data_IF_617385484680
#
_entry.id   IF_617385484680
#
_cell.length_a   1.000
_cell.length_b   1.000
_cell.length_c   1.000
_cell.angle_alpha   90.00
_cell.angle_beta   90.00
_cell.angle_gamma   90.00
#
_symmetry.space_group_name_H-M   'P 1'
#
loop_
_entity.id
_entity.type
_entity.pdbx_description
1 polymer ?
#
# COMPACT_ATOMS: atom_id res chain seq x y z
N UNK A 1 10.35 -44.18 44.37
CA UNK A 1 9.46 -43.74 42.60
C UNK A 1 7.81 -43.66 42.81
N UNK A 2 6.92 -42.97 42.43
CA UNK A 2 5.26 -42.84 42.51
C UNK A 2 4.77 -43.79 41.85
N UNK A 3 4.12 -44.83 42.30
CA UNK A 3 3.42 -45.78 41.18
C UNK A 3 3.02 -45.42 39.85
N UNK A 4 2.40 -44.12 40.11
CA UNK A 4 2.01 -43.02 38.78
C UNK A 4 3.61 -43.16 37.94
N UNK A 5 4.46 -42.30 38.57
CA UNK A 5 5.38 -42.56 37.70
C UNK A 5 6.28 -43.68 37.19
N UNK A 6 6.24 -45.09 38.26
CA UNK A 6 6.55 -46.19 37.07
C UNK A 6 5.29 -46.65 35.91
N UNK A 7 3.80 -46.09 36.17
CA UNK A 7 3.44 -46.01 35.24
C UNK A 7 3.49 -45.93 33.76
N UNK A 8 4.13 -44.02 33.94
CA UNK A 8 4.23 -43.50 32.84
C UNK A 8 5.74 -43.95 32.14
N UNK A 9 6.40 -44.83 32.85
CA UNK A 9 7.46 -44.84 31.81
C UNK A 9 6.88 -46.15 30.65
N UNK A 10 5.85 -46.96 30.96
CA UNK A 10 5.39 -47.91 29.81
C UNK A 10 4.75 -47.40 28.83
N UNK A 11 4.25 -46.04 29.44
CA UNK A 11 3.56 -45.47 28.14
C UNK A 11 4.21 -44.05 27.21
N UNK A 12 5.48 -43.72 27.78
CA UNK A 12 6.34 -43.01 27.34
C UNK A 12 6.98 -43.54 25.97
N UNK A 13 7.33 -42.91 25.68
CA UNK A 13 8.23 -44.03 23.82
C UNK A 13 9.24 -42.79 23.54
N UNK A 14 10.56 -43.33 23.03
CA UNK A 14 11.40 -42.56 23.06
C UNK A 14 11.20 -43.32 21.22
N UNK A 15 11.91 -42.36 20.41
CA UNK A 15 11.77 -41.76 18.84
C UNK A 15 13.06 -42.99 18.91
N UNK A 16 13.68 -43.60 17.67
CA UNK A 16 14.61 -43.87 17.25
C UNK A 16 15.68 -42.93 16.87
N UNK A 17 15.22 -41.81 16.31
CA UNK A 17 16.21 -40.92 16.32
C UNK A 17 16.68 -40.14 17.27
N UNK A 18 16.33 -40.25 18.72
CA UNK A 18 15.97 -39.96 19.70
C UNK A 18 15.48 -38.29 19.99
N UNK A 19 14.97 -38.15 19.26
CA UNK A 19 14.81 -36.47 18.92
C UNK A 19 13.52 -35.95 19.56
N UNK A 20 12.22 -37.26 19.91
CA UNK A 20 11.13 -37.30 20.43
C UNK A 20 10.64 -38.24 21.26
N UNK A 21 10.46 -37.97 22.58
CA UNK A 21 9.35 -38.46 23.94
C UNK A 21 7.94 -38.43 23.18
N UNK A 22 7.29 -39.06 23.19
CA UNK A 22 5.76 -39.96 22.34
C UNK A 22 4.72 -39.96 23.37
N UNK A 23 3.91 -40.46 23.59
CA UNK A 23 2.88 -41.28 23.89
C UNK A 23 2.24 -41.66 22.14
N UNK A 24 2.42 -42.55 21.86
CA UNK A 24 1.89 -43.32 20.32
C UNK A 24 0.40 -43.47 20.78
N UNK A 25 -0.15 -43.63 19.59
CA UNK A 25 -1.61 -44.20 19.45
C UNK A 25 -1.83 -45.71 19.22
N UNK A 26 -2.68 -45.66 20.26
CA UNK A 26 -3.09 -47.29 20.54
C UNK A 26 -2.35 -47.60 21.95
N UNK A 27 -1.35 -47.12 22.73
CA UNK A 27 -0.56 -46.87 23.62
C UNK A 27 -1.80 -47.39 24.83
N UNK A 28 -1.53 -48.57 25.76
CA UNK A 28 -2.57 -48.76 26.70
C UNK A 28 -2.13 -47.88 27.69
N UNK A 29 -2.91 -47.14 28.44
CA UNK A 29 -2.58 -46.23 29.54
C UNK A 29 -3.64 -47.12 30.61
N UNK A 30 -2.88 -47.43 31.93
CA UNK A 30 -3.09 -47.49 33.17
C UNK A 30 -4.42 -46.78 33.92
N UNK A 31 -5.82 -47.07 34.48
CA UNK A 31 -6.97 -46.18 34.81
C UNK A 31 -5.89 -44.96 36.09
N UNK A 32 -5.07 -45.80 36.65
CA UNK A 32 -4.91 -44.66 38.05
C UNK A 32 -3.78 -43.76 37.36
N UNK A 33 -3.07 -43.73 36.30
CA UNK A 33 -2.83 -42.30 35.14
C UNK A 33 -4.05 -41.40 35.67
N UNK A 34 -5.22 -41.82 35.76
CA UNK A 34 -6.22 -40.59 36.07
C UNK A 34 -5.97 -39.37 36.88
N UNK A 35 -4.90 -39.68 37.95
CA UNK A 35 -4.97 -38.92 39.05
C UNK A 35 -3.48 -38.01 38.92
N UNK A 36 -2.59 -38.68 37.46
CA UNK A 36 -1.48 -38.21 37.14
C UNK A 36 -1.32 -36.61 37.83
N UNK A 37 -0.14 -36.03 38.13
CA UNK A 37 0.60 -34.99 38.47
C UNK A 37 1.80 -34.36 37.63
N UNK A 38 1.78 -33.18 37.71
CA UNK A 38 3.00 -32.67 36.88
C UNK A 38 4.42 -32.85 37.56
N UNK A 39 4.43 -33.29 39.02
CA UNK A 39 5.77 -33.84 39.34
C UNK A 39 5.91 -35.67 39.21
N UNK A 40 4.52 -36.48 39.10
CA UNK A 40 4.65 -38.01 38.25
C UNK A 40 5.51 -37.84 37.42
N UNK A 41 4.87 -37.03 36.76
CA UNK A 41 5.65 -36.65 34.79
C UNK A 41 7.24 -36.33 35.54
N UNK A 42 7.57 -35.22 36.25
CA UNK A 42 8.82 -35.05 36.28
C UNK A 42 9.94 -36.49 36.63
N UNK A 43 9.30 -37.10 37.44
CA UNK A 43 10.27 -37.91 37.90
C UNK A 43 10.27 -39.22 37.27
N UNK A 44 9.34 -39.40 36.21
CA UNK A 44 9.08 -40.49 34.83
C UNK A 44 10.21 -39.83 34.26
N UNK A 45 10.41 -38.62 33.78
CA UNK A 45 11.10 -37.83 32.82
C UNK A 45 12.88 -37.74 33.43
N UNK A 46 12.89 -37.36 34.72
CA UNK A 46 14.15 -37.66 35.43
C UNK A 46 14.91 -39.06 34.82
N UNK A 47 13.70 -40.27 35.42
CA UNK A 47 14.19 -41.33 34.82
C UNK A 47 14.83 -42.07 33.48
N UNK A 48 14.03 -41.39 32.79
CA UNK A 48 14.45 -41.27 31.14
C UNK A 48 15.56 -40.32 30.84
N UNK A 49 16.03 -39.82 31.35
CA UNK A 49 17.01 -38.82 31.54
C UNK A 49 16.32 -37.50 30.64
N UNK A 50 15.31 -37.68 30.68
CA UNK A 50 15.15 -35.80 29.58
C UNK A 50 15.12 -34.98 30.49
N UNK A 51 15.98 -34.01 29.85
CA UNK A 51 16.23 -32.46 30.79
C UNK A 51 15.30 -31.44 30.00
N UNK A 52 14.26 -31.79 28.97
CA UNK A 52 13.49 -30.93 28.47
C UNK A 52 13.00 -30.68 29.01
N UNK A 53 11.66 -29.64 28.66
CA UNK A 53 10.47 -29.02 29.32
C UNK A 53 9.22 -29.61 28.35
N UNK A 54 8.76 -30.31 29.10
CA UNK A 54 7.56 -31.06 28.27
C UNK A 54 6.39 -30.18 28.09
N UNK A 55 5.29 -30.92 26.96
CA UNK A 55 4.03 -29.90 26.72
C UNK A 55 3.73 -29.93 27.45
N UNK A 56 2.48 -28.22 28.05
CA UNK A 56 1.87 -28.67 28.72
C UNK A 56 0.68 -28.91 28.95
N UNK A 57 -0.06 -29.33 27.62
CA UNK A 57 -1.35 -30.68 27.56
C UNK A 57 -0.69 -32.06 28.30
N UNK A 58 0.45 -32.42 28.17
CA UNK A 58 1.14 -33.84 28.65
C UNK A 58 0.12 -34.54 30.12
N UNK A 59 -0.32 -33.58 30.71
CA UNK A 59 -0.62 -34.34 32.03
C UNK A 59 -2.26 -34.52 31.53
N UNK A 60 -2.86 -33.79 30.45
CA UNK A 60 -4.25 -33.99 30.22
C UNK A 60 -4.46 -34.56 29.07
N UNK A 61 -3.52 -35.24 28.22
CA UNK A 61 -3.91 -35.69 27.25
C UNK A 61 -3.62 -37.81 28.35
N UNK A 62 -2.74 -37.56 29.01
CA UNK A 62 -2.49 -38.82 29.88
C UNK A 62 -3.75 -39.08 30.97
N UNK A 63 -4.00 -38.35 31.18
CA UNK A 63 -5.71 -38.40 32.41
C UNK A 63 -6.71 -38.82 31.37
N UNK A 64 -6.80 -38.09 29.85
CA UNK A 64 -7.61 -38.46 29.13
C UNK A 64 -7.71 -39.65 28.96
N UNK A 65 -6.33 -40.12 28.08
CA UNK A 65 -5.92 -41.32 27.98
C UNK A 65 -6.35 -42.53 28.28
N UNK A 66 -5.86 -42.53 30.10
CA UNK A 66 -6.58 -43.28 30.90
C UNK A 66 -7.69 -43.43 31.61
N UNK A 67 -8.94 -42.48 31.02
CA UNK A 67 -10.02 -42.73 31.21
C UNK A 67 -10.35 -43.71 30.53
N UNK A 68 -9.87 -43.91 29.09
CA UNK A 68 -10.57 -44.52 28.28
C UNK A 68 -9.53 -45.77 27.87
N UNK A 69 -8.54 -45.98 28.52
CA UNK A 69 -7.40 -47.09 29.07
C UNK A 69 -6.98 -47.25 27.62
N UNK A 70 -6.77 -46.13 26.95
CA UNK A 70 -5.85 -46.57 25.24
C UNK A 70 -5.65 -45.00 24.58
N UNK A 71 -4.54 -44.55 24.60
CA UNK A 71 -4.73 -42.91 23.73
C UNK A 71 -5.04 -43.47 22.02
N UNK A 72 -6.03 -42.91 21.89
CA UNK A 72 -6.41 -43.46 20.55
C UNK A 72 -6.61 -42.21 19.62
N UNK A 73 -6.00 -40.78 19.90
CA UNK A 73 -5.77 -39.84 19.15
C UNK A 73 -4.38 -40.62 18.44
N UNK A 74 -3.96 -39.34 17.58
CA UNK A 74 -2.79 -39.22 16.79
C UNK A 74 -1.45 -39.60 17.83
N UNK A 75 0.02 -39.66 17.47
CA UNK A 75 1.15 -39.76 18.13
C UNK A 75 1.27 -38.10 19.06
N UNK A 76 1.15 -38.15 20.28
CA UNK A 76 1.66 -37.13 21.19
C UNK A 76 2.84 -36.44 21.61
N UNK A 77 3.10 -35.45 20.83
CA UNK A 77 4.71 -35.02 21.64
C UNK A 77 4.78 -34.57 22.84
N UNK A 78 5.23 -35.33 23.71
CA UNK A 78 5.88 -34.62 25.12
C UNK A 78 6.58 -34.07 25.13
N UNK A 79 7.81 -34.01 24.51
CA UNK A 79 9.06 -33.28 24.49
C UNK A 79 9.90 -33.70 23.07
N UNK A 80 10.06 -32.55 22.75
CA UNK A 80 10.98 -32.58 21.53
C UNK A 80 12.54 -32.05 21.59
N UNK A 81 13.07 -32.77 20.83
CA UNK A 81 14.38 -32.50 20.88
C UNK A 81 14.62 -31.53 19.50
N UNK A 82 16.50 -31.04 19.32
CA UNK A 82 16.70 -29.72 17.86
C UNK A 82 17.22 -31.44 17.28
N UNK A 83 17.32 -30.91 16.14
CA UNK A 83 17.60 -31.92 15.13
C UNK A 83 18.63 -31.37 14.84
N UNK A 84 19.80 -31.48 14.51
CA UNK A 84 21.10 -31.73 13.96
C UNK A 84 20.83 -30.36 12.55
N UNK A 85 21.03 -29.47 12.41
CA UNK A 85 20.96 -28.48 11.01
C UNK A 85 22.26 -28.97 9.69
N UNK A 86 21.74 -29.06 8.98
CA UNK A 86 22.82 -29.33 8.07
C UNK A 86 23.47 -27.71 7.52
N UNK A 87 24.58 -27.50 6.54
CA UNK A 87 24.93 -26.47 6.21
C UNK A 87 23.74 -25.55 5.00
N UNK A 88 23.83 -24.24 5.68
CA UNK A 88 22.94 -23.01 5.08
C UNK A 88 23.81 -22.36 4.15
N UNK A 89 23.32 -22.49 2.66
CA UNK A 89 23.74 -21.52 1.53
C UNK A 89 23.65 -20.04 2.36
N UNK A 90 24.36 -19.47 1.52
CA UNK A 90 24.66 -17.84 2.10
C UNK A 90 23.23 -17.08 0.92
N UNK A 91 22.69 -16.19 1.36
CA UNK A 91 21.37 -16.10 0.69
C UNK A 91 21.47 -14.44 0.63
N UNK A 92 20.47 -13.45 0.02
CA UNK A 92 20.01 -12.22 0.92
C UNK A 92 18.55 -12.61 1.03
N UNK A 93 18.15 -11.15 1.71
CA UNK A 93 17.04 -10.97 2.21
C UNK A 93 16.42 -9.63 2.31
N UNK A 94 15.31 -9.18 1.74
CA UNK A 94 14.21 -8.21 1.53
C UNK A 94 14.17 -7.92 3.15
N UNK A 95 14.12 -6.54 3.72
CA UNK A 95 14.12 -5.71 4.64
C UNK A 95 12.18 -5.34 4.56
N UNK A 96 11.68 -5.85 5.22
CA UNK A 96 10.11 -5.92 4.91
C UNK A 96 9.99 -4.32 5.46
N UNK A 97 8.86 -3.67 4.73
CA UNK A 97 8.36 -2.34 5.21
C UNK A 97 6.94 -2.56 5.05
N UNK A 98 6.37 -1.71 5.93
CA UNK A 98 4.51 -1.94 6.19
C UNK A 98 3.72 -1.14 4.93
N UNK A 99 4.74 -0.24 4.49
CA UNK A 99 4.26 0.99 3.68
C UNK A 99 4.69 0.94 2.71
N UNK A 100 5.31 0.46 2.00
CA UNK A 100 6.01 0.34 0.81
C UNK A 100 6.95 -1.41 0.16
N UNK A 101 7.17 -1.56 -1.22
CA UNK A 101 7.57 -2.33 -1.97
C UNK A 101 8.80 -2.87 -1.31
N UNK A 102 9.31 -3.84 -1.31
CA UNK A 102 10.54 -4.64 -0.42
C UNK A 102 11.66 -3.79 -1.70
N UNK A 103 11.39 -3.80 -3.04
CA UNK A 103 12.03 -2.74 -3.79
C UNK A 103 12.66 -1.95 -3.79
N UNK A 104 11.91 -0.80 -3.24
CA UNK A 104 11.77 0.40 -2.98
C UNK A 104 12.40 0.90 -2.21
N UNK A 105 13.60 1.15 -2.46
CA UNK A 105 14.97 1.61 -1.83
C UNK A 105 14.53 3.74 -1.33
N UNK A 106 14.51 3.77 -0.41
CA UNK A 106 14.50 5.09 0.66
C UNK A 106 15.89 5.60 1.36
N UNK A 107 16.48 6.73 0.83
CA UNK A 107 17.60 7.23 1.01
C UNK A 107 17.90 6.48 2.48
N UNK A 108 19.20 6.37 2.98
CA UNK A 108 19.78 6.51 4.05
C UNK A 108 18.85 5.37 5.14
N UNK A 109 18.09 4.53 4.11
CA UNK A 109 17.27 3.13 4.92
C UNK A 109 17.84 2.05 4.25
N UNK A 110 17.77 1.05 5.37
CA UNK A 110 18.29 -0.35 5.05
C UNK A 110 17.51 -0.88 4.22
N UNK A 111 17.84 -1.34 3.17
CA UNK A 111 17.04 -1.97 2.30
C UNK A 111 16.83 -3.56 1.81
N UNK A 112 18.02 -4.06 2.19
CA UNK A 112 17.99 -5.57 2.66
C UNK A 112 19.10 -5.92 3.14
N UNK A 113 19.64 -7.26 3.29
CA UNK A 113 20.85 -8.11 4.21
C UNK A 113 21.50 -9.32 3.41
N UNK A 114 22.31 -9.03 3.52
CA UNK A 114 23.44 -10.36 2.92
C UNK A 114 23.60 -11.44 4.10
N UNK A 115 23.05 -12.26 3.79
CA UNK A 115 23.24 -13.75 5.30
C UNK A 115 24.62 -14.09 4.78
N UNK A 116 25.12 -14.23 5.57
CA UNK A 116 26.81 -15.41 4.88
C UNK A 116 26.50 -16.87 5.26
N UNK A 117 26.97 -17.97 4.77
CA UNK A 117 26.48 -19.84 4.40
C UNK A 117 26.91 -19.60 6.04
N UNK A 118 26.02 -20.36 6.99
CA UNK A 118 26.48 -20.84 8.22
C UNK A 118 26.64 -22.45 8.02
N UNK A 119 27.69 -22.44 8.92
CA UNK A 119 28.34 -24.14 9.04
C UNK A 119 27.31 -24.59 9.93
N UNK A 120 26.97 -26.53 9.56
CA UNK A 120 26.34 -27.35 10.25
C UNK A 120 26.06 -26.65 11.92
N UNK A 121 24.90 -27.39 12.04
CA UNK A 121 24.87 -26.92 13.82
C UNK A 121 24.43 -28.61 14.35
N UNK A 122 25.62 -28.77 15.19
CA UNK A 122 24.63 -30.19 16.20
C UNK A 122 23.26 -30.10 16.36
N UNK A 123 22.25 -30.99 16.56
CA UNK A 123 21.37 -31.35 17.22
C UNK A 123 21.50 -31.87 18.58
N UNK A 124 20.20 -32.00 19.40
CA UNK A 124 20.26 -32.15 20.84
C UNK A 124 19.36 -33.34 21.05
N UNK A 125 19.60 -34.66 21.51
CA UNK A 125 18.13 -35.57 21.73
C UNK A 125 17.74 -35.08 23.23
N UNK A 126 16.37 -35.62 23.27
CA UNK A 126 15.44 -35.62 24.34
C UNK A 126 15.88 -35.94 25.61
N UNK A 127 17.20 -36.08 25.52
CA UNK A 127 17.83 -36.93 26.69
C UNK A 127 19.14 -36.01 26.72
N UNK A 128 19.90 -34.82 26.17
CA UNK A 128 20.46 -33.62 26.21
C UNK A 128 22.22 -34.64 25.51
N UNK A 129 21.94 -35.61 24.45
CA UNK A 129 23.06 -36.26 23.82
C UNK A 129 23.20 -34.74 23.14
N UNK A 130 24.43 -34.44 22.38
CA UNK A 130 24.46 -33.91 21.20
C UNK A 130 24.62 -35.17 19.93
N UNK A 131 23.93 -34.27 19.14
CA UNK A 131 23.76 -35.25 17.50
C UNK A 131 24.56 -35.08 16.42
N UNK A 132 25.70 -35.35 16.31
CA UNK A 132 26.41 -34.54 15.33
C UNK A 132 25.62 -34.21 14.05
N UNK A 133 26.22 -32.90 13.51
CA UNK A 133 25.56 -32.57 11.90
C UNK A 133 26.25 -33.16 11.15
N UNK A 134 25.65 -33.58 9.72
CA UNK A 134 26.76 -34.09 8.99
C UNK A 134 27.80 -32.93 8.40
N UNK A 135 28.79 -33.72 8.17
CA UNK A 135 29.92 -32.66 7.88
C UNK A 135 29.87 -32.19 6.27
N UNK A 136 29.46 -31.57 6.16
CA UNK A 136 29.50 -30.62 4.88
C UNK A 136 30.18 -29.21 4.27
N UNK A 137 30.62 -29.19 3.32
CA UNK A 137 31.55 -28.08 2.84
C UNK A 137 31.16 -27.19 2.95
N UNK A 138 31.37 -25.71 3.67
CA UNK A 138 31.34 -24.82 3.47
C UNK A 138 30.61 -23.92 2.67
N UNK A 139 29.52 -23.73 1.67
CA UNK A 139 29.59 -22.96 0.11
C UNK A 139 30.75 -21.32 0.33
N UNK A 140 30.05 -21.32 -1.14
CA UNK A 140 31.01 -19.71 -0.91
C UNK A 140 29.90 -18.74 -0.53
N UNK A 141 30.49 -17.33 -0.09
CA UNK A 141 29.72 -16.62 0.18
C UNK A 141 28.61 -15.86 -1.32
N UNK A 142 27.44 -15.56 -0.90
CA UNK A 142 26.89 -14.64 -1.95
C UNK A 142 27.90 -13.71 -2.12
N UNK A 143 28.75 -12.78 -3.58
CA UNK A 143 28.79 -11.98 -3.81
C UNK A 143 27.93 -11.05 -4.43
N UNK A 144 27.18 -9.95 -4.53
CA UNK A 144 26.64 -9.04 -5.20
C UNK A 144 27.13 -7.83 -5.74
N UNK A 145 27.24 -7.46 -7.10
CA UNK A 145 27.99 -6.36 -7.46
C UNK A 145 26.78 -4.95 -7.47
N UNK A 146 27.28 -4.41 -5.93
CA UNK A 146 26.28 -3.35 -5.77
C UNK A 146 26.55 -1.77 -6.54
N UNK A 147 25.53 -1.15 -7.34
CA UNK A 147 25.59 0.22 -8.00
C UNK A 147 26.56 0.88 -6.80
N UNK A 148 26.78 2.45 -7.53
CA UNK A 148 27.11 3.50 -6.34
C UNK A 148 26.29 4.13 -5.25
N UNK A 149 25.07 3.75 -5.72
CA UNK A 149 23.78 4.24 -4.84
C UNK A 149 22.99 3.26 -3.49
N UNK A 150 23.76 2.47 -3.65
CA UNK A 150 24.12 1.35 -2.75
C UNK A 150 24.94 1.06 -1.92
N UNK A 151 25.26 1.04 -0.35
CA UNK A 151 26.47 0.66 0.13
C UNK A 151 26.30 -0.46 1.32
N UNK A 152 27.04 -1.59 1.10
CA UNK A 152 27.00 -2.34 2.41
C UNK A 152 27.44 -2.04 3.57
N UNK A 153 27.32 -2.45 4.81
CA UNK A 153 27.60 -2.32 5.67
C UNK A 153 28.27 -3.51 6.05
N UNK A 154 29.14 -3.19 7.35
CA UNK A 154 30.12 -4.65 7.78
C UNK A 154 29.24 -5.61 8.70
N UNK A 155 27.64 -5.50 9.20
CA UNK A 155 26.99 -6.64 9.63
C UNK A 155 26.22 -7.09 8.28
N UNK A 156 26.38 -6.73 7.27
CA UNK A 156 26.29 -7.51 5.76
C UNK A 156 24.62 -6.54 5.51
N UNK A 157 23.94 -5.38 6.03
CA UNK A 157 23.16 -4.66 6.11
C UNK A 157 23.39 -3.90 4.51
N UNK A 158 22.76 -3.79 3.71
CA UNK A 158 22.56 -2.79 2.12
C UNK A 158 21.80 -2.00 2.70
N UNK A 159 22.50 -0.16 2.49
CA UNK A 159 21.68 1.16 2.74
C UNK A 159 21.71 1.70 1.56
N UNK A 160 20.55 2.38 1.07
CA UNK A 160 20.48 3.20 0.07
C UNK A 160 20.78 4.39 -0.27
N UNK A 161 21.98 4.81 -0.50
CA UNK A 161 22.43 6.36 -0.81
C UNK A 161 21.35 7.48 -1.44
N UNK A 162 20.43 6.88 -2.15
CA UNK A 162 19.07 7.66 -3.10
C UNK A 162 18.17 6.51 -2.96
N UNK A 163 16.53 7.30 -3.02
CA UNK A 163 15.54 6.47 -3.31
C UNK A 163 15.45 6.18 -5.06
N UNK A 164 14.87 5.06 -5.35
CA UNK A 164 14.31 4.09 -6.02
C UNK A 164 13.99 3.15 -6.54
N UNK A 165 14.10 2.73 -6.98
CA UNK A 165 13.75 0.95 -7.35
C UNK A 165 15.41 0.48 -7.75
N UNK A 166 15.17 -0.76 -6.95
CA UNK A 166 16.63 -1.77 -7.12
C UNK A 166 16.05 -3.13 -7.57
N UNK A 167 17.06 -3.67 -8.44
CA UNK A 167 16.44 -4.94 -8.88
C UNK A 167 17.60 -6.07 -8.34
N UNK A 168 17.14 -7.53 -8.49
CA UNK A 168 18.26 -8.17 -8.01
C UNK A 168 18.52 -9.41 -9.05
N UNK A 169 19.40 -9.22 -10.20
CA UNK A 169 19.35 -10.01 -11.19
C UNK A 169 21.09 -11.07 -11.34
N UNK A 170 20.46 -12.52 -10.73
CA UNK A 170 21.81 -12.94 -10.28
C UNK A 170 22.55 -12.37 -9.28
N UNK A 171 23.99 -12.42 -10.05
CA UNK A 171 24.79 -11.60 -9.03
C UNK A 171 24.62 -9.64 -9.38
N UNK A 172 23.97 -9.62 -9.80
CA UNK A 172 24.12 -8.20 -10.09
C UNK A 172 22.61 -7.42 -9.94
N UNK A 173 22.87 -6.04 -8.93
CA UNK A 173 21.93 -5.34 -8.55
C UNK A 173 21.78 -3.68 -9.34
N UNK A 174 20.86 -3.82 -9.85
CA UNK A 174 20.19 -2.71 -10.89
C UNK A 174 19.85 -1.52 -9.65
N UNK A 175 19.85 -0.66 -10.10
CA UNK A 175 19.16 0.55 -9.48
C UNK A 175 18.47 1.64 -10.39
N UNK A 176 17.55 1.89 -10.18
CA UNK A 176 17.04 2.88 -11.17
C UNK A 176 16.25 4.17 -10.43
N UNK A 177 16.52 5.06 -10.57
CA UNK A 177 15.86 6.35 -10.25
C UNK A 177 14.84 6.42 -9.51
N UNK A 178 13.44 5.97 -11.14
CA UNK A 178 12.45 5.82 -10.94
C UNK A 178 12.11 4.51 -10.51
N UNK A 179 10.66 4.44 -9.65
CA UNK A 179 9.80 3.32 -9.28
C UNK A 179 8.77 2.96 -10.42
N UNK A 180 9.53 1.75 -11.18
CA UNK A 180 8.26 1.26 -12.32
C UNK A 180 7.46 0.87 -12.00
N UNK A 181 6.07 0.77 -12.39
CA UNK A 181 4.64 -0.53 -11.59
C UNK A 181 4.20 -0.61 -13.14
N UNK A 182 4.59 -1.93 -13.72
CA UNK A 182 4.07 -2.72 -14.53
C UNK A 182 2.40 -3.04 -14.65
N UNK A 183 1.62 -3.23 -12.94
CA UNK A 183 0.21 -3.41 -13.13
C UNK A 183 0.16 -3.47 -11.84
N UNK A 184 -0.45 -1.81 -11.48
CA UNK A 184 -0.88 -1.43 -10.18
C UNK A 184 -2.13 -1.91 -9.51
N UNK A 185 -2.83 -2.74 -10.14
CA UNK A 185 -4.00 -3.25 -9.80
C UNK A 185 -3.52 -4.97 -8.11
N UNK A 186 -2.35 -4.96 -8.24
CA UNK A 186 -1.68 -6.10 -7.28
C UNK A 186 -2.19 -5.90 -5.87
N UNK A 187 -2.02 -6.38 -5.45
CA UNK A 187 -2.13 -6.36 -3.66
C UNK A 187 -1.33 -5.19 -2.83
N UNK A 188 -0.02 -5.76 -3.30
CA UNK A 188 1.25 -5.12 -2.47
C UNK A 188 1.06 -3.57 -3.01
N UNK A 189 0.51 -3.44 -4.04
CA UNK A 189 0.38 -1.98 -4.06
C UNK A 189 -1.05 -0.94 -3.21
N UNK A 190 -1.58 -1.84 -2.48
CA UNK A 190 -3.08 -1.24 -1.82
C UNK A 190 -2.85 -0.17 -1.08
N UNK A 191 -1.71 0.29 -0.40
CA UNK A 191 -1.32 1.06 0.44
C UNK A 191 0.00 1.05 0.24
N UNK A 192 0.59 2.23 -0.48
CA UNK A 192 1.90 2.32 -0.40
C UNK A 192 2.51 4.41 -0.32
N UNK A 193 3.80 4.60 0.10
CA UNK A 193 4.61 5.30 0.35
C UNK A 193 5.96 5.19 -0.79
N UNK A 194 6.02 6.11 -1.69
CA UNK A 194 6.94 6.00 -2.58
C UNK A 194 7.57 7.31 -2.43
N UNK A 195 8.99 7.30 -2.03
CA UNK A 195 10.10 8.26 -1.97
C UNK A 195 10.70 8.80 -3.25
N UNK A 196 10.68 8.10 -4.38
CA UNK A 196 10.92 8.43 -5.63
C UNK A 196 9.81 8.80 -6.55
N UNK A 197 10.16 9.31 -7.88
CA UNK A 197 9.60 9.08 -8.62
C UNK A 197 9.05 8.09 -9.36
N UNK A 198 7.49 7.83 -9.99
CA UNK A 198 6.86 6.44 -9.93
C UNK A 198 6.37 6.98 -11.64
N UNK A 199 6.61 5.73 -12.27
CA UNK A 199 6.15 5.72 -13.51
C UNK A 199 4.89 4.36 -13.93
N UNK A 200 3.84 4.27 -14.01
CA UNK A 200 3.01 3.50 -13.88
C UNK A 200 2.30 2.98 -15.07
N UNK A 201 3.18 2.29 -16.15
CA UNK A 201 3.02 1.53 -17.31
C UNK A 201 1.15 1.13 -17.99
N UNK A 202 0.73 1.12 -16.66
CA UNK A 202 -0.64 0.21 -17.23
C UNK A 202 -2.05 1.09 -16.43
N UNK A 203 -3.02 0.78 -16.49
CA UNK A 203 -3.87 1.66 -15.76
C UNK A 203 -3.81 1.74 -14.33
N UNK A 204 -4.39 2.43 -13.95
CA UNK A 204 -4.30 2.81 -12.43
C UNK A 204 -5.54 2.65 -11.51
N UNK A 205 -5.97 1.33 -11.57
CA UNK A 205 -7.41 0.88 -11.23
C UNK A 205 -7.80 0.43 -10.04
N UNK A 206 -8.79 0.67 -8.90
CA UNK A 206 -9.10 0.37 -7.67
C UNK A 206 -9.20 1.33 -6.43
N UNK A 207 -8.79 0.63 -5.50
CA UNK A 207 -9.27 1.07 -3.92
C UNK A 207 -7.14 1.57 -3.41
N UNK A 208 -6.69 2.42 -4.09
CA UNK A 208 -5.38 3.04 -3.35
C UNK A 208 -4.81 3.53 -2.59
N UNK A 209 -4.69 3.81 -1.58
CA UNK A 209 -3.90 4.70 -0.94
C UNK A 209 -2.81 5.39 -0.77
N UNK A 210 -1.86 5.91 -1.98
CA UNK A 210 -0.51 6.32 -2.05
C UNK A 210 -0.30 7.59 -1.68
N UNK A 211 0.96 8.06 -0.92
CA UNK A 211 1.38 8.81 -1.05
C UNK A 211 3.13 9.11 -1.62
N UNK A 212 2.99 9.96 -2.93
CA UNK A 212 4.11 10.17 -4.10
C UNK A 212 4.92 11.04 -3.52
N UNK A 213 6.14 11.32 -2.89
CA UNK A 213 7.19 12.55 -2.89
C UNK A 213 7.97 12.95 -3.95
N UNK A 214 8.14 12.34 -5.22
CA UNK A 214 8.37 12.16 -6.13
C UNK A 214 7.60 12.46 -7.27
N UNK A 215 7.25 12.94 -8.81
CA UNK A 215 6.58 12.81 -9.50
C UNK A 215 5.99 11.33 -10.04
N UNK A 216 4.52 11.77 -10.52
CA UNK A 216 4.18 10.60 -10.70
C UNK A 216 3.60 10.69 -12.28
N UNK A 217 3.65 9.63 -12.74
CA UNK A 217 2.89 9.36 -14.82
C UNK A 217 2.60 8.06 -14.85
N UNK A 218 1.34 8.30 -15.33
CA UNK A 218 0.66 7.41 -15.70
C UNK A 218 0.13 7.10 -17.32
N UNK A 219 0.87 5.88 -17.85
CA UNK A 219 0.45 6.08 -19.08
C UNK A 219 -1.22 5.63 -19.67
N UNK A 220 -1.53 4.55 -18.61
CA UNK A 220 -3.10 3.99 -19.13
C UNK A 220 -3.99 4.87 -18.49
N UNK A 221 -5.32 4.35 -18.29
CA UNK A 221 -6.49 5.24 -17.41
C UNK A 221 -6.14 5.06 -15.76
N UNK A 222 -6.56 6.55 -15.61
CA UNK A 222 -7.29 6.68 -13.83
C UNK A 222 -8.15 6.73 -13.33
N UNK A 223 -8.46 5.19 -12.58
CA UNK A 223 -9.67 5.23 -12.00
C UNK A 223 -9.62 4.67 -10.68
N UNK A 224 -7.97 5.53 -10.02
CA UNK A 224 -8.17 4.92 -8.44
C UNK A 224 -8.40 5.67 -7.81
N UNK A 225 -8.39 5.91 -6.18
CA UNK A 225 -9.17 7.06 -5.52
C UNK A 225 -7.83 6.77 -4.72
N UNK A 226 -7.94 8.04 -3.47
CA UNK A 226 -7.08 8.79 -2.55
C UNK A 226 -5.78 8.48 -2.69
N UNK A 227 -5.26 8.98 -3.48
CA UNK A 227 -3.69 9.04 -4.15
C UNK A 227 -3.12 10.66 -4.01
N UNK A 228 -1.82 10.82 -3.41
CA UNK A 228 -1.56 12.17 -2.86
C UNK A 228 -0.11 12.27 -3.43
N UNK A 229 0.40 13.52 -4.40
CA UNK A 229 1.52 13.58 -5.22
C UNK A 229 1.96 14.95 -4.79
N UNK A 230 3.30 14.85 -4.24
CA UNK A 230 3.96 16.03 -3.58
C UNK A 230 5.03 16.31 -5.34
N UNK A 231 4.75 16.14 -6.31
CA UNK A 231 5.51 16.29 -6.80
C UNK A 231 4.46 16.63 -8.29
N UNK A 232 5.25 16.81 -9.64
CA UNK A 232 4.44 17.16 -11.09
C UNK A 232 3.55 15.70 -11.00
N UNK A 233 2.45 15.83 -11.90
CA UNK A 233 1.69 14.57 -12.40
C UNK A 233 1.67 14.22 -13.80
N UNK A 234 1.62 13.95 -14.44
CA UNK A 234 1.58 13.16 -15.96
C UNK A 234 0.34 12.23 -15.85
N UNK A 235 -1.01 12.32 -16.52
CA UNK A 235 -1.84 11.32 -16.86
C UNK A 235 -2.45 11.39 -17.98
N UNK A 236 -2.00 10.70 -18.76
CA UNK A 236 -1.41 10.56 -19.95
C UNK A 236 -3.21 10.14 -20.72
N UNK A 237 -3.66 8.86 -20.04
CA UNK A 237 -4.94 8.25 -20.26
C UNK A 237 -6.02 8.62 -19.78
N UNK A 238 -6.04 10.10 -18.71
CA UNK A 238 -6.72 10.66 -18.66
C UNK A 238 -7.41 10.00 -17.20
N UNK A 239 -8.29 10.91 -16.37
CA UNK A 239 -8.60 10.88 -14.84
C UNK A 239 -10.50 10.60 -14.47
N UNK A 240 -10.80 9.07 -14.17
CA UNK A 240 -12.23 9.21 -14.00
C UNK A 240 -12.52 8.06 -12.22
N UNK A 241 -12.78 8.99 -11.31
CA UNK A 241 -12.38 8.36 -10.18
C UNK A 241 -13.90 7.78 -9.35
N UNK A 242 -14.96 8.41 -10.78
CA UNK A 242 -16.63 8.20 -10.64
C UNK A 242 -16.97 8.48 -8.97
N UNK A 243 -16.61 9.74 -8.74
CA UNK A 243 -16.52 10.24 -7.11
C UNK A 243 -16.03 9.51 -6.40
N UNK A 244 -15.70 8.43 -6.40
CA UNK A 244 -14.40 7.45 -5.12
C UNK A 244 -13.21 8.59 -4.60
N UNK A 245 -13.07 9.03 -3.60
CA UNK A 245 -12.13 9.38 -2.73
C UNK A 245 -11.61 10.63 -3.50
N UNK A 246 -10.09 11.18 -2.69
CA UNK A 246 -10.24 12.39 -3.43
C UNK A 246 -8.53 11.90 -3.83
N UNK A 247 -8.38 12.98 -4.92
CA UNK A 247 -7.10 13.40 -5.41
C UNK A 247 -6.48 14.41 -5.61
N UNK A 248 -5.27 14.51 -4.89
CA UNK A 248 -4.37 15.69 -4.38
C UNK A 248 -3.12 16.05 -5.00
N UNK A 249 -3.03 16.89 -5.46
CA UNK A 249 -1.31 17.19 -6.43
C UNK A 249 -0.89 18.52 -6.04
N UNK A 250 0.72 18.56 -5.29
CA UNK A 250 0.70 19.33 -4.65
C UNK A 250 1.23 20.39 -5.68
N UNK A 251 1.80 19.88 -6.63
CA UNK A 251 2.29 20.51 -7.75
C UNK A 251 1.46 20.62 -8.68
N UNK A 252 1.62 20.69 -9.96
CA UNK A 252 1.50 20.60 -11.19
C UNK A 252 0.77 19.47 -11.88
N UNK A 253 -0.18 19.38 -12.35
CA UNK A 253 -1.46 18.63 -13.32
C UNK A 253 -1.49 18.44 -14.72
N UNK A 254 -0.78 17.94 -15.78
CA UNK A 254 -1.56 17.61 -17.28
C UNK A 254 -1.94 16.43 -16.85
N UNK A 255 -3.09 16.65 -17.75
CA UNK A 255 -3.86 15.33 -18.44
C UNK A 255 -4.68 15.48 -19.43
N UNK A 256 -5.01 14.13 -20.29
CA UNK A 256 -6.05 14.30 -21.04
C UNK A 256 -7.71 14.37 -20.89
N UNK A 257 -7.66 14.24 -20.05
CA UNK A 257 -9.24 14.49 -19.50
C UNK A 257 -9.50 14.32 -17.72
N UNK A 258 -10.58 15.03 -17.44
CA UNK A 258 -10.83 14.80 -16.21
C UNK A 258 -12.56 14.72 -15.89
N UNK A 259 -12.96 12.98 -15.58
CA UNK A 259 -14.72 12.94 -15.84
C UNK A 259 -14.73 12.40 -13.86
N UNK A 260 -16.05 12.77 -13.96
CA UNK A 260 -16.67 12.11 -12.42
C UNK A 260 -16.01 12.07 -11.53
N UNK A 261 -14.63 13.45 -11.11
CA UNK A 261 -14.05 13.16 -10.14
C UNK A 261 -13.65 14.21 -9.23
N UNK A 262 -13.17 14.17 -7.99
CA UNK A 262 -12.52 15.45 -7.25
C UNK A 262 -11.48 15.07 -7.30
N UNK A 263 -10.84 16.64 -7.93
CA UNK A 263 -8.96 16.68 -7.69
C UNK A 263 -8.62 18.18 -6.88
N UNK A 264 -8.15 18.20 -6.64
CA UNK A 264 -7.25 19.08 -5.69
C UNK A 264 -5.88 19.55 -6.21
N UNK A 265 -5.41 20.41 -6.81
CA UNK A 265 -4.14 20.69 -7.62
C UNK A 265 -3.71 22.19 -7.06
N UNK A 266 -2.52 22.40 -5.87
CA UNK A 266 -2.01 23.43 -6.26
C UNK A 266 -1.58 24.21 -6.73
N UNK A 267 -0.48 23.47 -7.67
CA UNK A 267 0.02 23.91 -8.89
C UNK A 267 -0.88 24.76 -9.47
N UNK A 268 -0.67 24.46 -11.17
CA UNK A 268 -1.16 24.26 -12.33
C UNK A 268 -1.88 23.50 -13.27
N UNK A 269 -3.00 23.42 -13.41
CA UNK A 269 -3.76 22.36 -14.30
C UNK A 269 -3.77 22.30 -15.75
N UNK A 270 -3.08 21.67 -16.69
CA UNK A 270 -3.32 21.38 -17.80
C UNK A 270 -4.53 20.14 -17.94
N UNK A 271 -5.60 20.35 -19.19
CA UNK A 271 -6.26 19.32 -19.35
C UNK A 271 -6.63 19.07 -21.28
N UNK A 272 -6.26 18.69 -21.72
CA UNK A 272 -6.13 18.72 -23.39
C UNK A 272 -7.26 18.64 -23.65
N UNK A 273 -8.43 17.52 -22.80
CA UNK A 273 -10.11 17.42 -24.17
C UNK A 273 -11.01 18.26 -23.31
N UNK A 274 -10.90 17.50 -21.85
CA UNK A 274 -12.63 17.66 -21.52
C UNK A 274 -12.68 17.84 -20.01
N UNK A 275 -13.31 18.62 -19.61
CA UNK A 275 -13.68 17.92 -17.89
C UNK A 275 -15.24 18.57 -17.55
N UNK A 276 -15.48 16.96 -17.41
CA UNK A 276 -16.88 16.49 -16.87
C UNK A 276 -17.24 15.66 -16.03
N UNK A 277 -18.87 16.83 -15.08
CA UNK A 277 -19.00 16.27 -14.45
C UNK A 277 -18.14 16.19 -12.94
N UNK A 278 -17.22 17.05 -12.62
CA UNK A 278 -16.62 17.02 -11.53
C UNK A 278 -16.22 18.33 -11.08
N UNK A 279 -15.33 18.16 -9.40
CA UNK A 279 -15.32 19.45 -8.74
C UNK A 279 -13.59 19.65 -8.80
N UNK A 280 -13.16 20.58 -9.17
CA UNK A 280 -11.85 20.64 -8.79
C UNK A 280 -11.69 21.55 -8.09
N UNK A 281 -10.54 22.02 -7.22
CA UNK A 281 -9.83 22.89 -6.65
C UNK A 281 -8.46 23.44 -7.23
N UNK A 282 -8.41 24.65 -8.14
CA UNK A 282 -6.65 24.81 -8.42
C UNK A 282 -6.53 26.03 -7.78
N UNK A 283 -5.13 25.44 -7.18
CA UNK A 283 -4.32 27.14 -6.60
C UNK A 283 -3.84 27.79 -7.76
N UNK A 284 -3.19 27.67 -9.12
CA UNK A 284 -2.75 28.16 -9.72
C UNK A 284 -3.37 28.17 -11.04
N UNK A 285 -3.31 28.26 -11.77
CA UNK A 285 -3.57 28.49 -13.55
C UNK A 285 -4.35 27.05 -13.88
N UNK A 286 -5.61 27.74 -14.76
CA UNK A 286 -5.92 26.51 -15.66
C UNK A 286 -6.20 26.69 -17.00
N UNK A 287 -5.55 25.78 -17.36
CA UNK A 287 -5.75 25.70 -19.20
C UNK A 287 -6.67 24.17 -19.83
N UNK A 288 -7.85 24.94 -20.18
CA UNK A 288 -8.48 23.72 -21.06
C UNK A 288 -9.03 24.55 -22.32
N UNK A 289 -8.08 24.17 -23.46
CA UNK A 289 -7.72 25.18 -24.60
C UNK A 289 -6.86 24.81 -25.71
N UNK A 290 -7.27 22.77 -25.74
CA UNK A 290 -7.42 21.74 -27.03
C UNK A 290 -8.52 22.19 -27.82
N UNK A 291 -8.87 21.50 -28.51
CA UNK A 291 -9.82 21.22 -29.39
C UNK A 291 -10.51 19.78 -28.90
N UNK A 292 -11.58 19.92 -28.25
CA UNK A 292 -12.84 20.28 -28.10
C UNK A 292 -12.15 21.41 -26.95
N UNK A 293 -11.25 21.22 -25.60
CA UNK A 293 -11.28 22.08 -24.49
C UNK A 293 -11.90 22.78 -24.10
N UNK A 294 -13.35 21.57 -23.67
CA UNK A 294 -14.58 21.79 -23.11
C UNK A 294 -14.78 21.34 -21.37
N UNK A 295 -15.32 22.51 -20.62
CA UNK A 295 -15.42 21.90 -19.37
C UNK A 295 -17.11 22.03 -18.98
N UNK A 296 -17.92 21.32 -18.97
CA UNK A 296 -19.34 20.52 -18.85
C UNK A 296 -19.65 20.27 -17.78
N UNK A 297 -20.36 20.68 -17.13
CA UNK A 297 -21.51 20.51 -15.41
C UNK A 297 -20.98 19.72 -14.33
N UNK A 298 -19.45 20.67 -13.95
CA UNK A 298 -18.37 20.84 -13.01
C UNK A 298 -18.61 22.18 -12.51
N UNK A 299 -17.98 21.81 -11.09
CA UNK A 299 -17.80 22.96 -10.53
C UNK A 299 -16.24 23.62 -10.00
N UNK A 300 -15.98 24.44 -10.46
CA UNK A 300 -14.69 24.66 -10.44
C UNK A 300 -14.30 25.89 -9.50
N UNK A 301 -13.16 25.79 -8.48
CA UNK A 301 -12.76 26.71 -8.02
C UNK A 301 -11.04 26.96 -8.03
N UNK A 302 -10.60 28.54 -8.73
CA UNK A 302 -9.91 28.87 -9.53
C UNK A 302 -9.06 29.90 -8.49
N UNK A 303 -7.81 29.70 -8.03
CA UNK A 303 -7.09 30.83 -7.73
C UNK A 303 -6.17 31.66 -8.88
N UNK A 304 -6.01 31.26 -9.90
CA UNK A 304 -5.16 31.63 -10.93
C UNK A 304 -6.06 32.29 -11.78
N UNK A 305 -5.73 32.02 -13.36
CA UNK A 305 -6.10 32.17 -14.60
C UNK A 305 -6.98 31.01 -14.62
N UNK A 306 -7.90 31.26 -16.20
CA UNK A 306 -8.85 30.26 -16.15
C UNK A 306 -8.72 31.08 -18.15
N UNK A 307 -7.93 29.68 -18.69
CA UNK A 307 -7.85 29.77 -20.59
C UNK A 307 -8.78 28.55 -20.63
N UNK A 308 -10.21 29.04 -21.45
CA UNK A 308 -11.08 27.18 -21.88
C UNK A 308 -11.62 27.89 -23.27
N UNK A 309 -11.71 26.84 -24.01
CA UNK A 309 -12.60 26.69 -25.38
C UNK A 309 -13.86 27.09 -25.11
N UNK A 310 -14.42 26.22 -24.13
CA UNK A 310 -16.05 26.23 -24.44
C UNK A 310 -16.39 25.66 -22.55
N UNK A 311 -16.98 26.56 -22.51
CA UNK A 311 -17.34 26.14 -20.72
C UNK A 311 -19.21 26.41 -20.73
N UNK A 312 -19.90 25.02 -20.11
CA UNK A 312 -21.20 25.23 -20.22
C UNK A 312 -21.73 23.75 -20.41
N UNK A 313 -22.87 23.82 -20.41
CA UNK A 313 -23.40 22.07 -21.25
C UNK A 313 -24.50 22.88 -21.93
N UNK A 314 -24.74 22.40 -23.33
CA UNK A 314 -26.08 22.01 -24.19
C UNK A 314 -26.96 21.45 -23.85
N UNK A 315 -26.88 20.89 -22.70
CA UNK A 315 -28.17 19.78 -22.01
C UNK A 315 -28.53 20.52 -20.57
N UNK A 316 -28.01 21.28 -20.23
CA UNK A 316 -28.55 21.76 -19.47
C UNK A 316 -27.84 21.45 -17.59
N UNK A 317 -27.15 20.75 -17.87
CA UNK A 317 -26.18 20.75 -16.60
C UNK A 317 -25.51 21.40 -16.07
N UNK A 318 -25.87 22.05 -15.09
CA UNK A 318 -25.29 23.14 -14.01
C UNK A 318 -23.64 23.40 -14.33
N UNK A 319 -22.47 24.18 -14.77
CA UNK A 319 -21.45 24.42 -14.99
C UNK A 319 -21.25 25.82 -14.17
N UNK A 320 -20.25 25.61 -12.99
CA UNK A 320 -19.94 26.61 -12.34
C UNK A 320 -18.47 27.07 -12.14
N UNK A 321 -17.98 27.92 -12.40
CA UNK A 321 -16.58 28.68 -12.38
C UNK A 321 -16.56 30.08 -11.26
N UNK A 322 -15.55 29.51 -10.12
CA UNK A 322 -15.50 30.38 -8.88
C UNK A 322 -13.89 30.64 -8.99
N UNK A 323 -14.06 32.04 -9.48
CA UNK A 323 -12.68 32.74 -9.48
C UNK A 323 -12.41 33.20 -8.34
N UNK A 324 -11.19 32.86 -7.61
CA UNK A 324 -10.98 33.32 -6.50
C UNK A 324 -9.69 34.02 -5.95
N UNK A 325 -8.94 34.45 -7.05
CA UNK A 325 -7.65 35.21 -7.65
C UNK A 325 -8.58 36.83 -7.86
N UNK A 326 -8.46 37.50 -6.55
CA UNK A 326 -8.80 38.93 -7.56
C UNK A 326 -7.37 39.69 -8.03
N UNK A 327 -6.74 38.92 -8.37
CA UNK A 327 -5.28 39.71 -8.84
C UNK A 327 -5.34 40.16 -10.19
N UNK A 328 -5.44 41.54 -11.00
CA UNK A 328 -5.65 42.18 -12.09
C UNK A 328 -4.85 42.06 -12.65
N UNK A 329 -3.41 40.98 -12.27
CA UNK A 329 -2.49 40.50 -13.63
C UNK A 329 -3.19 38.84 -14.09
N UNK A 330 -4.26 38.49 -13.32
CA UNK A 330 -4.55 36.94 -14.18
C UNK A 330 -6.03 37.18 -14.59
N UNK A 331 -5.93 36.86 -15.95
CA UNK A 331 -6.66 36.91 -17.02
C UNK A 331 -7.86 35.42 -16.87
N UNK A 332 -8.76 35.48 -17.42
CA UNK A 332 -9.70 34.60 -17.20
C UNK A 332 -10.28 34.88 -19.34
N UNK A 333 -10.19 33.86 -19.49
CA UNK A 333 -11.09 34.04 -20.92
C UNK A 333 -11.26 32.84 -21.79
N UNK A 334 -12.50 32.74 -21.66
CA UNK A 334 -13.28 31.75 -22.63
C UNK A 334 -14.33 31.64 -23.57
N UNK A 335 -13.32 31.24 -24.83
CA UNK A 335 -13.40 31.72 -26.18
C UNK A 335 -15.23 31.60 -26.65
N UNK A 336 -16.19 30.48 -25.81
CA UNK A 336 -17.49 29.91 -25.48
C UNK A 336 -17.69 29.51 -24.63
N UNK A 337 -18.84 30.80 -23.53
CA UNK A 337 -19.67 30.16 -22.87
C UNK A 337 -21.31 30.08 -22.76
N UNK A 338 -21.66 29.03 -22.81
CA UNK A 338 -22.81 28.69 -22.63
C UNK A 338 -24.04 29.40 -22.13
N UNK A 339 -24.89 29.37 -22.14
CA UNK A 339 -26.40 29.92 -21.79
C UNK A 339 -26.23 28.83 -20.32
N UNK A 340 -27.04 29.01 -19.19
CA UNK A 340 -26.34 29.53 -18.09
C UNK A 340 -25.64 28.38 -17.31
N UNK A 341 -24.63 29.06 -17.53
CA UNK A 341 -23.13 28.99 -17.05
C UNK A 341 -22.98 29.81 -15.86
N UNK A 342 -22.79 29.38 -14.51
CA UNK A 342 -22.45 30.59 -13.79
C UNK A 342 -20.96 30.56 -13.51
N UNK A 343 -20.33 32.02 -13.20
CA UNK A 343 -19.10 32.43 -13.13
C UNK A 343 -19.24 33.50 -12.12
N UNK A 344 -18.44 33.44 -10.94
CA UNK A 344 -18.29 34.15 -9.42
C UNK A 344 -17.36 34.50 -9.97
N UNK A 345 -17.07 35.99 -9.89
CA UNK A 345 -15.62 37.09 -10.07
C UNK A 345 -16.03 37.93 -8.28
N UNK A 346 -14.64 37.96 -7.88
CA UNK A 346 -14.83 39.30 -6.76
C UNK A 346 -16.23 39.29 -5.92
N UNK A 347 -16.66 37.57 -5.79
CA UNK A 347 -17.69 37.63 -5.36
C UNK A 347 -19.60 38.08 -5.78
N UNK A 348 -19.43 38.16 -6.97
CA UNK A 348 -20.42 38.21 -7.40
C UNK A 348 -20.62 36.89 -8.86
N UNK A 349 -22.04 36.76 -9.07
CA UNK A 349 -21.91 35.64 -9.28
C UNK A 349 -22.77 36.04 -10.71
N UNK A 350 -22.56 35.80 -11.95
CA UNK A 350 -22.83 36.15 -13.60
C UNK A 350 -23.24 35.08 -13.68
N UNK A 351 -24.48 34.90 -14.57
CA UNK A 351 -25.19 33.26 -15.07
C UNK A 351 -24.89 33.91 -16.55
N UNK A 352 -24.50 33.33 -17.37
CA UNK A 352 -24.89 33.87 -18.73
C UNK A 352 -26.23 33.57 -19.70
N UNK A 353 -27.05 34.91 -20.17
CA UNK A 353 -28.25 34.91 -20.71
C UNK A 353 -28.30 34.05 -21.85
N UNK A 354 -27.23 34.03 -22.46
CA UNK A 354 -27.55 33.58 -24.08
C UNK A 354 -25.67 32.92 -24.11
N UNK A 355 -25.36 32.18 -25.00
CA UNK A 355 -24.16 31.79 -25.88
C UNK A 355 -23.44 32.96 -26.08
N UNK A 356 -21.89 33.28 -25.08
CA UNK A 356 -21.17 34.65 -25.50
C UNK A 356 -19.80 34.25 -25.72
N UNK A 357 -19.02 35.32 -25.33
CA UNK A 357 -17.54 34.76 -24.93
C UNK A 357 -17.72 36.05 -23.42
N UNK A 358 -16.60 35.48 -22.91
CA UNK A 358 -15.94 35.94 -21.23
C UNK A 358 -14.52 36.28 -21.34
N UNK A 359 -14.34 37.35 -21.31
CA UNK A 359 -13.24 37.88 -21.10
C UNK A 359 -12.48 38.30 -19.58
N UNK A 360 -11.64 38.56 -18.27
CA UNK A 360 -11.82 39.32 -17.31
C UNK A 360 -11.64 40.76 -17.45
N UNK A 361 -10.80 40.85 -18.77
CA UNK A 361 -10.09 42.08 -18.75
C UNK A 361 -10.79 43.29 -19.57
N UNK A 362 -11.93 42.59 -20.11
CA UNK A 362 -12.84 43.99 -21.22
C UNK A 362 -14.34 43.54 -20.01
N UNK A 363 -15.09 44.83 -20.48
CA UNK A 363 -16.09 45.56 -19.61
C UNK A 363 -16.94 44.24 -20.09
N UNK A 364 -17.89 43.21 -19.11
CA UNK A 364 -18.95 42.48 -19.74
C UNK A 364 -19.86 43.30 -20.27
N UNK A 365 -20.52 42.55 -21.78
CA UNK A 365 -21.58 43.45 -22.25
C UNK A 365 -23.13 43.10 -20.55
N UNK A 366 -23.48 44.20 -19.82
CA UNK A 366 -24.82 44.44 -19.70
C UNK A 366 -25.66 42.94 -20.13
N UNK A 367 -26.22 43.04 -21.47
CA UNK A 367 -27.16 42.21 -22.22
C UNK A 367 -26.89 40.89 -22.14
N UNK A 368 -25.52 40.33 -21.75
CA UNK A 368 -25.21 39.16 -22.50
C UNK A 368 -25.55 38.16 -20.70
N UNK A 369 -25.61 38.72 -19.35
CA UNK A 369 -25.47 38.50 -18.40
C UNK A 369 -26.73 38.72 -17.49
N UNK A 370 -27.18 38.04 -16.59
CA UNK A 370 -28.09 38.15 -15.44
C UNK A 370 -27.04 37.95 -14.23
N UNK A 371 -27.32 39.27 -13.42
CA UNK A 371 -27.03 39.51 -12.09
C UNK A 371 -28.20 38.48 -11.00
N UNK A 372 -27.39 37.40 -10.46
CA UNK A 372 -28.13 36.59 -9.18
C UNK A 372 -28.83 37.32 -8.48
N UNK A 373 -28.21 38.60 -8.11
CA UNK A 373 -28.82 39.31 -7.02
C UNK A 373 -29.91 40.15 -7.35
N UNK A 374 -30.21 39.94 -8.44
CA UNK A 374 -31.22 40.45 -8.79
C UNK A 374 -32.93 39.81 -8.90
N UNK A 375 -32.98 38.43 -9.19
CA UNK A 375 -33.75 37.36 -9.00
C UNK A 375 -34.60 36.96 -7.51
N UNK A 376 -33.34 37.45 -6.45
CA UNK A 376 -33.75 37.15 -5.08
C UNK A 376 -34.07 37.85 -4.33
N UNK A 377 -34.62 39.63 -5.08
CA UNK A 377 -35.74 40.54 -4.76
C UNK A 377 -37.01 40.52 -5.16
N UNK A 378 -37.16 39.98 -6.30
CA UNK A 378 -38.41 39.30 -6.77
C UNK A 378 -39.25 38.59 -6.24
N UNK A 379 -38.50 37.40 -6.15
CA UNK A 379 -39.05 35.89 -5.53
C UNK A 379 -39.36 36.46 -3.25
N UNK A 380 -39.08 37.46 -2.87
CA UNK A 380 -38.94 38.33 -1.64
C UNK A 380 -40.26 38.72 -1.93
N UNK A 381 -40.77 39.71 -3.04
CA UNK A 381 -41.66 40.55 -2.94
C UNK A 381 -42.93 39.96 -3.33
N UNK A 382 -42.93 38.74 -3.90
CA UNK A 382 -43.84 38.09 -4.82
C UNK A 382 -44.62 37.34 -3.15
N UNK A 383 -43.76 36.56 -2.34
CA UNK A 383 -44.68 36.04 -1.27
C UNK A 383 -45.18 36.97 -0.03
N UNK A 384 -45.27 38.04 -0.05
CA UNK A 384 -45.87 38.94 0.66
C UNK A 384 -47.18 40.09 -0.05
N UNK A 385 -47.65 39.74 -0.78
CA UNK A 385 -49.12 40.00 -1.45
C UNK A 385 -50.01 38.52 -1.49
#
# INVERSE_FOLDING_TARGET
MSSSAAALLSVLTLSEDKLRLLIRKGTKVPYHLTSVKHADLAEALNKLNVNLIPDKRTVNVLREAARTGVHNADDFEVCLGRAPEGVKPGRWEWIESLRRPSDHAVKNEPLFRIVPPAAPKPGLSVQGEVLPAKEEPLPEPIVLNLPPELERQADGVVIARASGQVKIEGENVVYEPTYVIEKAHAPEFAFCEFYSDVHVLSDLIGSMKWRIFGKLEVEGHWQASDIEVFGDVIAKGGIQTNMVGTLRFWHNCQTTYIQVSQVGVLGSLVVENSIQLSELRIGGDMTCSSNPGAILGSTIHIFGGLRANKVGSENGQKTRIVLLGGDETRTTRIDKLLQGTMITLKGETLTAAMDTSFDSSTAIDPSAVVDSSSQRKESAATNQS
#
